data_IF_958759350288
#
_entry.id   IF_958759350288
#
_cell.length_a   1.000
_cell.length_b   1.000
_cell.length_c   1.000
_cell.angle_alpha   90.00
_cell.angle_beta   90.00
_cell.angle_gamma   90.00
#
_symmetry.space_group_name_H-M   'P 1'
#
loop_
_entity.id
_entity.type
_entity.pdbx_description
1 polymer ?
#
# COMPACT_ATOMS: atom_id res chain seq x y z
N UNK A 1 46.45 17.36 -115.57
CA UNK A 1 47.78 16.63 -114.27
C UNK A 1 47.88 17.72 -113.13
N UNK A 2 48.54 18.95 -113.54
CA UNK A 2 49.06 19.99 -112.57
C UNK A 2 47.84 20.77 -112.18
N UNK A 3 46.49 20.95 -112.83
CA UNK A 3 45.51 21.50 -111.23
C UNK A 3 45.00 20.60 -110.90
N UNK A 4 44.83 19.83 -110.96
CA UNK A 4 44.30 18.78 -110.22
C UNK A 4 44.92 17.90 -109.34
N UNK A 5 46.28 17.89 -109.34
CA UNK A 5 47.34 17.80 -108.52
C UNK A 5 47.11 19.30 -107.22
N UNK A 6 46.95 20.39 -107.39
CA UNK A 6 47.06 21.57 -107.27
C UNK A 6 44.88 21.20 -106.19
N UNK A 7 44.63 21.08 -106.81
CA UNK A 7 43.27 20.95 -106.22
C UNK A 7 43.19 19.76 -105.09
N UNK A 8 43.81 18.61 -105.67
CA UNK A 8 43.85 17.18 -104.72
C UNK A 8 44.91 17.58 -102.95
N UNK A 9 45.65 18.67 -103.26
CA UNK A 9 46.47 18.98 -102.30
C UNK A 9 45.79 20.18 -101.26
N UNK A 10 44.73 20.89 -101.85
CA UNK A 10 43.74 21.91 -101.54
C UNK A 10 42.56 21.17 -100.57
N UNK A 11 42.37 20.10 -101.44
CA UNK A 11 41.39 19.11 -100.46
C UNK A 11 42.04 18.24 -99.08
N UNK A 12 43.23 17.45 -99.68
CA UNK A 12 43.88 17.33 -98.25
C UNK A 12 44.13 17.68 -97.25
N UNK A 13 44.83 19.72 -97.48
CA UNK A 13 44.48 20.18 -96.85
C UNK A 13 43.60 20.54 -95.74
N UNK A 14 42.88 20.28 -96.10
CA UNK A 14 40.82 21.03 -95.72
C UNK A 14 41.35 19.56 -94.73
N UNK A 15 40.76 18.01 -95.27
CA UNK A 15 40.39 17.01 -94.71
C UNK A 15 41.30 17.42 -93.59
N UNK A 16 42.69 17.03 -93.24
CA UNK A 16 43.73 17.20 -92.41
C UNK A 16 43.20 18.27 -91.57
N UNK A 17 43.31 19.55 -91.58
CA UNK A 17 42.89 20.88 -90.72
C UNK A 17 41.33 19.80 -89.97
N UNK A 18 39.90 19.33 -90.39
CA UNK A 18 39.25 18.62 -90.33
C UNK A 18 39.62 17.74 -89.06
N UNK A 19 40.18 16.94 -89.60
CA UNK A 19 40.85 15.72 -88.41
C UNK A 19 41.67 16.38 -87.48
N UNK A 20 42.14 17.33 -87.24
CA UNK A 20 42.83 18.15 -86.45
C UNK A 20 41.53 18.51 -85.54
N UNK A 21 40.53 19.13 -86.21
CA UNK A 21 39.53 19.94 -85.67
C UNK A 21 39.11 18.72 -84.34
N UNK A 22 38.74 17.62 -85.26
CA UNK A 22 37.64 16.21 -84.73
C UNK A 22 39.24 15.58 -83.20
N UNK A 23 40.57 15.79 -83.47
CA UNK A 23 41.22 14.85 -82.58
C UNK A 23 40.91 16.02 -81.35
N UNK A 24 40.77 17.27 -81.50
CA UNK A 24 40.91 18.28 -80.02
C UNK A 24 39.28 18.08 -79.84
N UNK A 25 38.24 17.72 -80.37
CA UNK A 25 37.30 17.46 -79.71
C UNK A 25 36.96 16.04 -79.32
N UNK A 26 37.75 15.01 -80.02
CA UNK A 26 37.43 13.94 -79.02
C UNK A 26 38.55 14.21 -78.04
N UNK A 27 39.52 14.86 -77.69
CA UNK A 27 40.27 15.09 -76.25
C UNK A 27 39.55 15.64 -75.79
N UNK A 28 38.62 16.69 -75.96
CA UNK A 28 37.70 17.25 -75.11
C UNK A 28 36.64 16.93 -74.38
N UNK A 29 35.91 15.69 -75.06
CA UNK A 29 35.01 14.81 -74.82
C UNK A 29 35.50 13.96 -73.84
N UNK A 30 36.60 12.86 -74.14
CA UNK A 30 37.36 11.99 -73.13
C UNK A 30 37.62 13.43 -71.63
N UNK A 31 38.10 13.92 -72.03
CA UNK A 31 37.99 14.89 -70.53
C UNK A 31 36.72 14.86 -69.46
N UNK A 32 35.83 15.11 -70.33
CA UNK A 32 34.69 15.62 -70.15
C UNK A 32 33.42 14.26 -69.60
N UNK A 33 33.96 13.41 -70.06
CA UNK A 33 33.76 12.02 -69.80
C UNK A 33 34.43 11.60 -68.52
N UNK A 34 35.75 11.81 -68.35
CA UNK A 34 36.92 11.32 -66.77
C UNK A 34 36.18 12.22 -65.74
N UNK A 35 36.01 13.68 -65.82
CA UNK A 35 35.58 14.19 -64.85
C UNK A 35 34.05 14.25 -64.73
N UNK A 36 33.43 13.56 -65.55
CA UNK A 36 31.78 12.73 -65.24
C UNK A 36 32.10 11.39 -64.35
N UNK A 37 32.80 10.76 -64.66
CA UNK A 37 33.08 9.24 -63.77
C UNK A 37 34.06 9.72 -62.28
N UNK A 38 34.83 10.54 -62.14
CA UNK A 38 35.22 11.17 -60.67
C UNK A 38 34.34 11.26 -60.22
N UNK A 39 33.45 12.25 -61.04
CA UNK A 39 32.22 12.75 -60.25
C UNK A 39 30.95 11.81 -60.03
N UNK A 40 30.12 10.68 -60.47
CA UNK A 40 30.11 9.81 -60.35
C UNK A 40 30.32 8.83 -59.09
N UNK A 41 32.10 8.52 -59.23
CA UNK A 41 32.34 7.96 -58.03
C UNK A 41 32.65 8.55 -57.20
N UNK A 42 32.57 10.07 -56.76
CA UNK A 42 32.51 10.55 -55.16
C UNK A 42 31.26 10.96 -54.75
N UNK A 43 30.02 10.79 -55.56
CA UNK A 43 28.54 10.90 -55.47
C UNK A 43 28.25 9.22 -54.67
N UNK A 44 28.80 8.33 -55.72
CA UNK A 44 28.82 7.09 -54.68
C UNK A 44 29.21 6.87 -53.25
N UNK A 45 30.57 7.48 -53.36
CA UNK A 45 31.15 7.28 -52.02
C UNK A 45 29.98 8.42 -50.89
N UNK A 46 30.14 9.06 -51.55
CA UNK A 46 28.99 10.10 -50.24
C UNK A 46 27.59 9.37 -50.03
N UNK A 47 26.96 8.65 -51.41
CA UNK A 47 25.97 7.97 -50.67
C UNK A 47 25.78 7.26 -50.26
N UNK A 48 27.02 5.94 -50.03
CA UNK A 48 27.01 4.75 -49.31
C UNK A 48 27.54 5.35 -47.77
N UNK A 49 28.01 6.45 -47.95
CA UNK A 49 28.73 6.89 -46.53
C UNK A 49 27.29 7.61 -45.79
N UNK A 50 25.99 8.27 -46.44
CA UNK A 50 25.05 8.34 -46.12
C UNK A 50 23.93 7.53 -45.69
N UNK A 51 24.01 6.20 -46.12
CA UNK A 51 23.06 5.05 -46.28
C UNK A 51 23.96 4.39 -44.86
N UNK A 52 25.25 4.33 -44.63
CA UNK A 52 25.44 3.40 -43.57
C UNK A 52 25.03 4.96 -42.05
N UNK A 53 25.07 6.34 -42.22
CA UNK A 53 24.30 7.03 -41.23
C UNK A 53 22.92 7.05 -40.89
N UNK A 54 22.03 6.71 -41.94
CA UNK A 54 21.10 6.65 -42.08
C UNK A 54 20.50 5.19 -41.51
N UNK A 55 21.46 3.69 -41.85
CA UNK A 55 21.26 2.74 -40.90
C UNK A 55 21.13 2.75 -39.24
N UNK A 56 22.99 3.55 -38.78
CA UNK A 56 23.25 3.89 -37.63
C UNK A 56 21.89 4.76 -36.70
N UNK A 57 21.53 5.51 -37.40
CA UNK A 57 20.35 6.67 -36.74
C UNK A 57 18.82 5.57 -36.48
N UNK A 58 18.75 4.61 -37.65
CA UNK A 58 17.55 3.92 -37.17
C UNK A 58 17.76 2.90 -36.77
N UNK A 59 19.20 2.49 -36.31
CA UNK A 59 19.24 1.40 -34.99
C UNK A 59 19.21 2.09 -33.61
N UNK A 60 19.82 3.52 -33.63
CA UNK A 60 19.73 4.07 -32.39
C UNK A 60 18.64 4.38 -31.80
N UNK A 61 17.49 4.90 -32.95
CA UNK A 61 15.48 4.98 -32.81
C UNK A 61 15.46 3.78 -32.19
N UNK A 62 15.78 2.19 -32.82
CA UNK A 62 15.14 1.35 -32.37
C UNK A 62 15.48 0.82 -31.14
N UNK A 63 16.26 0.87 -30.76
CA UNK A 63 17.51 1.10 -29.54
C UNK A 63 16.86 2.08 -28.33
N UNK A 64 16.64 3.23 -28.95
CA UNK A 64 15.78 4.27 -28.04
C UNK A 64 14.50 3.58 -27.26
N UNK A 65 14.03 3.40 -28.56
CA UNK A 65 12.13 3.44 -28.39
C UNK A 65 11.71 1.87 -27.42
N UNK A 66 13.02 0.74 -27.87
CA UNK A 66 12.87 -0.47 -27.05
C UNK A 66 13.24 -0.01 -25.92
N UNK A 67 14.25 0.88 -25.33
CA UNK A 67 14.49 1.05 -23.62
C UNK A 67 13.24 2.31 -23.19
N UNK A 68 12.60 3.00 -24.06
CA UNK A 68 11.49 4.16 -23.47
C UNK A 68 10.37 2.86 -23.30
N UNK A 69 9.88 2.10 -24.03
CA UNK A 69 8.77 1.01 -23.68
C UNK A 69 9.60 -0.11 -22.49
N UNK A 70 10.70 -0.52 -22.23
CA UNK A 70 10.74 -0.85 -21.17
C UNK A 70 10.68 -0.20 -19.85
N UNK A 71 11.47 1.27 -20.20
CA UNK A 71 10.96 1.97 -19.03
C UNK A 71 9.55 2.31 -18.80
N UNK A 72 8.68 3.03 -19.77
CA UNK A 72 7.22 2.78 -19.11
C UNK A 72 6.33 1.56 -18.54
N UNK A 73 6.75 0.73 -19.05
CA UNK A 73 6.13 -0.83 -18.10
C UNK A 73 6.23 -0.89 -16.78
N UNK A 74 7.55 -0.30 -16.45
CA UNK A 74 8.39 -0.33 -15.28
C UNK A 74 7.92 0.82 -14.11
N UNK A 75 7.68 1.91 -15.06
CA UNK A 75 6.66 3.00 -14.31
C UNK A 75 4.84 2.24 -13.82
N UNK A 76 4.40 1.77 -15.26
CA UNK A 76 3.04 1.38 -15.02
C UNK A 76 3.27 0.46 -13.51
N UNK A 77 3.77 -0.54 -13.91
CA UNK A 77 4.30 -1.39 -12.83
C UNK A 77 4.10 -1.12 -10.93
N UNK A 78 5.58 0.05 -11.10
CA UNK A 78 5.91 0.97 -10.32
C UNK A 78 4.77 1.62 -9.22
N UNK A 79 3.82 2.60 -10.22
CA UNK A 79 2.45 3.14 -9.92
C UNK A 79 1.42 2.32 -9.32
N UNK A 80 1.15 0.76 -10.02
CA UNK A 80 0.13 0.14 -9.33
C UNK A 80 0.59 -0.63 -8.09
N UNK A 81 1.77 -0.49 -7.77
CA UNK A 81 2.35 -0.91 -6.81
C UNK A 81 1.99 0.47 -5.26
N UNK A 82 1.92 1.24 -6.07
CA UNK A 82 2.05 2.46 -5.24
C UNK A 82 0.44 3.34 -4.90
N UNK A 83 -0.01 3.00 -5.60
CA UNK A 83 -1.87 3.18 -5.83
C UNK A 83 -2.37 2.02 -4.66
N UNK A 84 -1.43 0.45 -4.14
CA UNK A 84 -1.90 -0.28 -3.69
C UNK A 84 -1.69 0.09 -2.42
N UNK A 85 -0.54 0.00 -2.05
CA UNK A 85 0.39 0.89 -0.63
C UNK A 85 -0.54 2.03 -0.40
N UNK A 86 -0.88 3.01 -1.05
CA UNK A 86 -1.60 4.37 -0.46
C UNK A 86 -2.92 3.84 0.05
N UNK A 87 -4.09 3.05 -0.88
CA UNK A 87 -4.72 2.54 -0.80
C UNK A 87 -4.91 1.80 0.87
N UNK A 88 -4.13 0.79 1.15
CA UNK A 88 -3.80 -0.02 2.77
C UNK A 88 -3.15 1.43 3.45
N UNK A 89 -2.39 2.06 3.35
CA UNK A 89 -2.08 3.10 4.19
C UNK A 89 -3.31 3.57 4.70
N UNK A 90 -4.15 4.19 3.93
CA UNK A 90 -4.98 5.37 4.15
C UNK A 90 -6.65 4.25 5.00
N UNK A 91 -6.67 3.06 4.60
CA UNK A 91 -7.48 1.90 5.06
C UNK A 91 -6.88 1.43 6.48
N UNK A 92 -5.73 1.79 6.61
CA UNK A 92 -4.55 1.56 8.19
C UNK A 92 -4.99 3.10 9.24
N UNK A 93 -4.91 4.24 8.41
CA UNK A 93 -4.85 5.06 9.15
C UNK A 93 -6.78 5.96 9.58
N UNK A 94 -7.34 5.36 8.82
CA UNK A 94 -8.82 5.41 8.92
C UNK A 94 -9.46 4.67 9.41
N UNK A 95 -9.36 3.56 9.47
CA UNK A 95 -10.26 2.55 10.04
C UNK A 95 -8.84 1.72 11.03
N UNK A 96 -8.12 0.68 10.35
CA UNK A 96 -7.62 -0.28 11.48
C UNK A 96 -7.02 0.24 12.61
N UNK A 97 -6.43 1.30 12.77
CA UNK A 97 -5.72 1.29 14.04
C UNK A 97 -6.95 1.85 15.18
N UNK A 98 -7.77 1.95 14.16
CA UNK A 98 -9.28 2.15 16.00
C UNK A 98 -9.92 0.78 16.06
N UNK A 99 -10.18 -0.11 14.89
CA UNK A 99 -10.50 -1.20 14.81
C UNK A 99 -9.21 -2.59 16.11
N UNK A 100 -7.90 -2.20 15.80
CA UNK A 100 -7.09 -2.73 16.65
C UNK A 100 -7.14 -2.16 17.61
N UNK A 101 -6.78 -0.95 18.40
CA UNK A 101 -7.28 -0.45 19.36
C UNK A 101 -8.44 -0.86 20.26
N UNK A 102 -9.75 -0.93 19.69
CA UNK A 102 -11.36 -1.22 20.03
C UNK A 102 -10.85 -2.78 20.00
N UNK A 103 -10.55 -3.85 19.62
CA UNK A 103 -9.96 -5.22 19.68
C UNK A 103 -9.87 -5.45 21.36
N UNK A 104 -8.60 -4.64 21.47
CA UNK A 104 -7.45 -4.41 23.21
C UNK A 104 -8.49 -4.66 24.01
N UNK A 105 -9.10 -3.03 23.96
CA UNK A 105 -9.73 -2.15 24.54
C UNK A 105 -11.28 -3.31 25.13
N UNK A 106 -11.99 -4.22 24.34
CA UNK A 106 -12.90 -5.22 24.38
C UNK A 106 -12.48 -6.77 24.64
N UNK A 107 -11.01 -7.02 24.85
CA UNK A 107 -10.37 -8.06 25.11
C UNK A 107 -10.82 -8.44 26.80
N UNK A 108 -11.22 -9.60 26.53
CA UNK A 108 -12.17 -10.43 27.90
C UNK A 108 -10.65 -11.06 28.89
N UNK A 109 -9.17 -10.88 28.64
CA UNK A 109 -8.26 -11.01 29.45
C UNK A 109 -8.12 -9.78 29.74
N UNK A 110 -7.88 -8.79 29.13
CA UNK A 110 -7.72 -7.16 29.92
C UNK A 110 -8.87 -6.81 30.94
N UNK A 111 -9.71 -7.36 30.79
CA UNK A 111 -11.51 -6.94 31.37
C UNK A 111 -10.87 -7.56 32.61
N UNK A 112 -10.87 -9.02 32.59
CA UNK A 112 -10.28 -9.85 34.23
C UNK A 112 -9.13 -9.73 34.60
N UNK A 113 -7.88 -8.97 33.85
CA UNK A 113 -6.83 -8.44 34.55
C UNK A 113 -7.53 -6.98 35.38
N UNK A 114 -7.70 -6.12 34.78
CA UNK A 114 -8.15 -5.14 35.89
C UNK A 114 -9.37 -5.18 36.87
N UNK A 115 -10.16 -6.12 36.40
CA UNK A 115 -11.20 -6.77 37.63
C UNK A 115 -10.42 -6.98 38.52
N UNK A 116 -9.76 -7.96 38.94
CA UNK A 116 -8.69 -8.77 39.85
C UNK A 116 -7.22 -7.51 40.25
N UNK A 117 -7.30 -6.60 39.70
CA UNK A 117 -6.18 -5.32 40.14
C UNK A 117 -7.15 -5.03 41.08
N UNK A 118 -7.90 -4.33 40.60
CA UNK A 118 -8.87 -3.62 41.42
C UNK A 118 -9.58 -3.75 42.91
N UNK A 119 -9.91 -5.22 42.17
CA UNK A 119 -9.93 -5.94 43.68
C UNK A 119 -9.04 -6.26 44.54
N UNK A 120 -7.94 -6.35 43.90
CA UNK A 120 -6.81 -6.42 44.87
C UNK A 120 -6.15 -5.57 45.57
N UNK A 121 -6.17 -4.12 44.69
CA UNK A 121 -6.05 -2.92 45.17
C UNK A 121 -7.07 -2.70 46.43
N UNK A 122 -8.45 -2.39 46.19
CA UNK A 122 -9.45 -2.51 46.95
C UNK A 122 -9.35 -3.13 48.89
N UNK A 123 -9.06 -4.44 48.62
CA UNK A 123 -8.33 -5.51 49.64
C UNK A 123 -7.34 -4.73 50.47
N UNK A 124 -5.97 -4.10 49.46
CA UNK A 124 -4.87 -3.55 50.42
C UNK A 124 -5.43 -2.13 50.86
N UNK A 125 -6.30 -1.63 50.65
CA UNK A 125 -6.95 -0.33 50.89
C UNK A 125 -7.51 -0.61 52.00
N UNK A 126 -8.64 -1.27 52.31
CA UNK A 126 -9.39 -1.74 53.29
C UNK A 126 -8.98 -2.27 54.29
N UNK A 127 -7.76 -3.17 54.00
CA UNK A 127 -6.81 -3.69 55.33
C UNK A 127 -5.71 -2.54 56.06
N UNK A 128 -5.48 -1.66 55.19
CA UNK A 128 -4.56 -0.66 55.53
C UNK A 128 -5.63 0.50 56.65
N UNK A 129 -6.62 0.99 56.14
CA UNK A 129 -7.74 1.66 56.48
C UNK A 129 -8.32 1.25 57.99
N UNK A 130 -8.42 -0.60 58.16
CA UNK A 130 -8.61 -0.95 59.41
C UNK A 130 -7.24 -1.03 60.25
N UNK A 131 -6.15 -1.19 60.02
CA UNK A 131 -4.79 -1.13 60.84
C UNK A 131 -4.71 -0.08 61.39
N UNK A 132 -4.73 1.19 60.30
CA UNK A 132 -4.81 2.71 61.25
C UNK A 132 -5.68 3.09 62.03
N UNK A 133 -7.11 2.20 61.76
CA UNK A 133 -8.16 2.72 62.88
C UNK A 133 -7.67 1.84 64.34
N UNK A 134 -7.36 0.65 63.95
CA UNK A 134 -6.66 -0.14 65.07
C UNK A 134 -5.85 0.54 65.67
N UNK A 135 -4.75 0.67 65.32
CA UNK A 135 -3.66 1.75 65.98
C UNK A 135 -4.14 2.85 66.80
N UNK A 136 -5.21 3.53 66.26
CA UNK A 136 -6.23 5.10 66.97
C UNK A 136 -6.39 4.11 67.97
N UNK A 137 -7.53 3.28 68.00
CA UNK A 137 -8.12 2.39 69.20
C UNK A 137 -7.16 1.87 70.27
N UNK A 138 -5.85 1.66 70.38
CA UNK A 138 -5.38 0.76 70.87
C UNK A 138 -4.75 2.03 71.70
N UNK A 139 -4.06 2.91 71.09
CA UNK A 139 -3.73 4.22 71.70
C UNK A 139 -4.36 5.24 73.07
N UNK A 140 -5.67 5.14 72.44
CA UNK A 140 -6.68 5.24 73.05
C UNK A 140 -7.22 4.66 74.60
N UNK A 141 -7.30 3.65 74.00
CA UNK A 141 -7.22 2.19 75.31
C UNK A 141 -6.76 1.90 76.02
N UNK A 142 -5.07 1.71 75.48
CA UNK A 142 -4.08 1.13 76.23
C UNK A 142 -4.68 -0.62 75.92
N UNK A 143 -5.32 -0.87 75.30
CA UNK A 143 -5.46 -2.61 75.33
C UNK A 143 -4.99 -2.94 73.63
N UNK A 144 -4.22 -3.67 73.57
CA UNK A 144 -3.66 -4.04 71.82
C UNK A 144 -5.32 -4.75 71.32
N UNK A 145 -5.32 -4.88 70.05
CA UNK A 145 -6.69 -4.90 68.66
C UNK A 145 -6.17 -5.76 67.83
N UNK A 146 -6.38 -7.25 68.09
CA UNK A 146 -6.05 -8.06 67.03
C UNK A 146 -6.45 -7.82 65.73
N UNK A 147 -5.72 -8.69 64.43
CA UNK A 147 -6.66 -8.19 63.47
C UNK A 147 -7.44 -9.24 62.48
N UNK A 148 -7.53 -9.96 63.89
CA UNK A 148 -8.72 -11.51 63.78
C UNK A 148 -9.47 -10.76 63.20
N UNK A 149 -10.44 -9.62 63.40
CA UNK A 149 -11.52 -9.60 62.65
C UNK A 149 -11.75 -8.69 61.75
N UNK A 150 -10.60 -8.46 60.75
CA UNK A 150 -10.22 -8.06 59.71
C UNK A 150 -10.32 -8.70 59.04
N UNK A 151 -11.90 -8.36 58.21
CA UNK A 151 -12.39 -9.52 57.15
C UNK A 151 -11.58 -9.15 55.75
N UNK A 152 -10.24 -8.73 55.62
CA UNK A 152 -9.25 -8.78 54.46
C UNK A 152 -7.87 -9.43 55.23
N UNK A 153 -7.28 -10.60 54.79
CA UNK A 153 -6.21 -11.15 54.67
C UNK A 153 -4.95 -10.49 54.51
N UNK A 154 -4.00 -11.09 55.70
CA UNK A 154 -2.53 -10.79 55.82
C UNK A 154 -1.74 -10.73 54.67
N UNK A 155 -2.59 -11.24 53.67
CA UNK A 155 -1.73 -11.78 51.92
C UNK A 155 -2.62 -10.43 50.85
N UNK A 156 -3.03 -9.72 51.26
CA UNK A 156 -3.55 -8.32 50.18
C UNK A 156 -2.63 -7.89 49.47
N UNK A 157 -1.41 -7.66 50.23
CA UNK A 157 -0.20 -6.97 49.63
C UNK A 157 0.43 -7.82 48.62
N UNK A 158 0.74 -9.34 48.55
CA UNK A 158 1.34 -10.18 47.89
C UNK A 158 0.26 -10.68 46.75
N UNK A 159 -0.97 -10.65 46.89
CA UNK A 159 -2.15 -10.16 45.92
C UNK A 159 -2.17 -9.68 44.95
N UNK A 160 -2.25 -8.25 45.94
CA UNK A 160 -1.94 -7.26 44.93
C UNK A 160 -0.64 -7.44 43.58
N UNK A 161 0.39 -7.48 44.15
CA UNK A 161 1.96 -7.78 43.15
C UNK A 161 1.69 -8.33 42.50
N UNK A 162 0.54 -9.76 42.67
CA UNK A 162 0.25 -10.45 42.05
C UNK A 162 -0.27 -10.88 40.57
N UNK A 163 -1.53 -9.67 40.98
CA UNK A 163 -2.14 -9.02 40.15
C UNK A 163 -1.77 -8.28 39.21
N UNK A 164 -0.97 -7.30 39.59
CA UNK A 164 -0.09 -6.21 39.02
C UNK A 164 1.14 -6.54 38.12
N UNK A 165 1.63 -8.11 38.45
CA UNK A 165 2.40 -8.70 37.65
C UNK A 165 1.81 -9.49 36.94
N UNK A 166 0.33 -9.81 36.60
CA UNK A 166 -0.16 -10.54 36.00
C UNK A 166 -1.07 -9.46 34.78
N UNK A 167 -0.94 -8.55 35.26
CA UNK A 167 -1.48 -7.12 34.09
C UNK A 167 0.03 -6.93 33.60
N UNK A 168 0.86 -6.41 34.12
CA UNK A 168 1.97 -6.43 33.47
C UNK A 168 2.62 -7.35 32.22
N UNK A 169 2.24 -8.83 32.40
CA UNK A 169 2.84 -9.77 31.62
C UNK A 169 1.26 -9.93 30.81
N UNK A 170 0.36 -9.21 30.90
CA UNK A 170 -0.56 -10.03 29.95
C UNK A 170 -0.55 -9.97 28.69
N UNK A 171 -0.81 -11.28 28.21
CA UNK A 171 -0.67 -11.62 26.68
C UNK A 171 -2.14 -11.67 26.00
N UNK A 172 -2.08 -10.45 25.06
CA UNK A 172 -3.58 -10.66 24.47
C UNK A 172 -3.60 -11.20 23.16
N UNK A 173 -4.46 -11.95 22.52
CA UNK A 173 -4.40 -12.97 21.21
C UNK A 173 -4.45 -12.21 20.29
N UNK A 174 -5.19 -10.88 20.40
CA UNK A 174 -5.57 -10.19 19.43
C UNK A 174 -4.39 -9.58 19.03
N UNK A 175 -3.10 -9.16 19.76
CA UNK A 175 -1.85 -8.43 19.42
C UNK A 175 -1.44 -9.49 18.69
N UNK A 176 -1.65 -10.72 19.03
CA UNK A 176 -0.38 -11.74 18.41
C UNK A 176 -0.84 -11.94 17.19
N UNK A 177 -1.78 -11.63 16.70
CA UNK A 177 -2.72 -11.85 15.36
C UNK A 177 -2.52 -10.99 14.66
N UNK A 178 -2.23 -9.40 14.91
CA UNK A 178 -1.58 -8.87 14.38
C UNK A 178 -0.59 -8.53 14.21
N UNK A 179 0.34 -8.46 15.19
CA UNK A 179 1.87 -9.03 14.62
C UNK A 179 2.42 -10.20 13.97
N UNK A 180 1.50 -10.95 13.73
CA UNK A 180 1.59 -12.10 12.26
C UNK A 180 1.86 -11.78 11.34
N UNK A 181 -0.24 -11.16 11.35
CA UNK A 181 -0.75 -10.35 10.40
C UNK A 181 0.30 -9.49 9.42
N UNK A 182 0.82 -8.43 10.26
CA UNK A 182 1.98 -7.74 9.38
C UNK A 182 3.18 -8.36 8.84
N UNK A 183 3.56 -9.72 9.47
CA UNK A 183 4.50 -9.84 8.71
C UNK A 183 4.58 -10.84 7.50
N UNK A 184 3.50 -10.44 6.75
CA UNK A 184 2.66 -10.77 5.30
C UNK A 184 2.92 -10.17 4.30
N UNK A 185 3.10 -10.18 3.10
CA UNK A 185 3.10 -9.28 2.26
C UNK A 185 1.28 -8.66 1.80
N UNK A 186 0.60 -9.91 2.16
CA UNK A 186 -1.11 -9.72 2.24
C UNK A 186 -1.55 -9.07 3.76
N UNK A 187 -0.80 -8.13 4.03
CA UNK A 187 -0.70 -7.95 5.74
C UNK A 187 -2.60 -7.24 5.59
N UNK A 188 -2.61 -6.78 5.20
CA UNK A 188 -3.86 -5.33 5.01
C UNK A 188 -5.12 -6.35 4.50
N UNK A 189 -5.34 -7.55 3.71
CA UNK A 189 -6.54 -8.26 3.79
C UNK A 189 -6.18 -9.05 5.10
N UNK A 190 -5.37 -9.77 5.41
CA UNK A 190 -5.63 -10.23 6.68
C UNK A 190 -6.04 -8.99 7.92
N UNK A 191 -5.61 -8.59 8.25
CA UNK A 191 -6.03 -7.50 9.30
C UNK A 191 -7.53 -7.56 8.86
N UNK A 192 -7.89 -7.23 7.62
CA UNK A 192 -9.23 -6.68 7.24
C UNK A 192 -10.25 -7.90 7.92
N UNK A 193 -9.61 -9.20 7.32
CA UNK A 193 -10.59 -10.26 7.68
C UNK A 193 -10.63 -10.35 9.33
N UNK A 194 -9.56 -9.90 10.05
CA UNK A 194 -9.42 -10.18 11.57
C UNK A 194 -10.26 -9.07 12.41
N UNK A 195 -9.76 -8.18 12.07
CA UNK A 195 -10.76 -6.81 12.68
C UNK A 195 -12.08 -6.44 12.04
N UNK A 196 -12.52 -6.56 10.62
CA UNK A 196 -13.58 -6.26 10.35
C UNK A 196 -13.93 -6.89 9.14
N UNK A 197 -14.37 -8.16 9.82
CA UNK A 197 -15.01 -9.52 9.21
C UNK A 197 -16.56 -9.19 8.64
N UNK A 198 -16.82 -9.46 7.62
CA UNK A 198 -18.03 -8.83 6.67
C UNK A 198 -18.99 -9.81 7.43
N UNK A 199 -20.32 -8.35 7.61
CA UNK A 199 -21.12 -9.03 8.65
C UNK A 199 -21.76 -10.20 7.35
N UNK A 200 -22.24 -11.30 8.06
CA UNK A 200 -22.96 -12.38 7.35
C UNK A 200 -24.04 -12.04 8.24
N UNK A 201 -25.19 -11.69 7.13
CA UNK A 201 -26.59 -11.74 7.13
C UNK A 201 -26.99 -12.91 7.61
N UNK A 202 -27.15 -13.41 8.89
CA UNK A 202 -27.44 -14.75 9.31
C UNK A 202 -29.40 -14.65 8.48
N UNK A 203 -29.61 -14.93 7.94
CA UNK A 203 -30.83 -15.23 7.25
C UNK A 203 -31.24 -16.13 8.16
N UNK A 204 -32.06 -15.34 9.14
CA UNK A 204 -32.71 -16.04 9.81
C UNK A 204 -33.92 -16.94 9.03
N UNK A 205 -33.82 -18.85 8.92
CA UNK A 205 -35.10 -19.15 7.84
C UNK A 205 -36.28 -18.55 9.21
N UNK A 206 -37.11 -18.28 8.77
CA UNK A 206 -38.39 -17.87 9.03
C UNK A 206 -39.11 -18.94 8.66
N UNK A 207 -39.26 -19.81 10.18
CA UNK A 207 -40.21 -21.15 9.52
C UNK A 207 -42.06 -20.44 9.27
N UNK A 208 -42.39 -20.98 8.21
CA UNK A 208 -43.87 -20.93 8.05
C UNK A 208 -44.57 -20.87 9.42
N UNK A 209 -45.55 -19.65 9.59
CA UNK A 209 -46.31 -19.27 10.63
C UNK A 209 -47.78 -20.80 10.49
N UNK A 210 -47.53 -21.81 10.85
CA UNK A 210 -48.94 -22.58 10.75
C UNK A 210 -49.96 -22.19 12.14
N UNK A 211 -50.63 -21.31 11.43
CA UNK A 211 -52.11 -21.72 12.00
C UNK A 211 -52.51 -22.82 12.13
N UNK A 212 -53.25 -22.93 13.19
CA UNK A 212 -54.21 -23.82 13.88
C UNK A 212 -54.49 -23.58 15.38
N UNK A 213 -55.45 -22.90 15.94
CA UNK A 213 -56.43 -23.41 16.85
C UNK A 213 -56.26 -23.48 18.24
N UNK A 214 -57.37 -22.67 19.03
CA UNK A 214 -57.98 -22.11 20.10
C UNK A 214 -57.52 -22.30 21.58
N UNK A 215 -57.21 -21.32 22.25
CA UNK A 215 -58.27 -21.14 23.07
C UNK A 215 -58.17 -21.66 24.55
N UNK A 216 -58.55 -20.72 25.25
CA UNK A 216 -59.09 -20.57 26.72
C UNK A 216 -58.57 -18.93 27.52
N UNK A 217 -59.51 -17.67 27.70
CA UNK A 217 -58.81 -16.41 28.56
C UNK A 217 -58.96 -17.06 29.92
N UNK A 218 -58.25 -16.13 30.65
CA UNK A 218 -58.51 -15.81 31.74
C UNK A 218 -58.25 -14.33 32.07
N UNK A 219 -59.04 -13.32 31.98
CA UNK A 219 -58.86 -12.12 32.62
C UNK A 219 -59.12 -12.44 34.10
N UNK A 220 -58.01 -12.11 35.02
CA UNK A 220 -58.37 -11.97 36.35
C UNK A 220 -56.94 -10.45 36.92
N UNK A 221 -58.17 -8.84 36.95
CA UNK A 221 -57.69 -8.28 37.56
C UNK A 221 -56.52 -7.98 38.70
N UNK A 222 -55.79 -6.85 38.42
CA UNK A 222 -56.51 -5.47 38.87
C UNK A 222 -55.75 -5.10 40.73
N UNK A 223 -54.57 -4.42 40.64
CA UNK A 223 -54.36 -3.31 41.19
C UNK A 223 -53.20 -2.39 41.10
N UNK A 224 -53.09 -1.29 40.57
CA UNK A 224 -53.23 0.24 40.83
C UNK A 224 -52.58 0.62 42.23
N UNK A 225 -51.69 1.43 42.13
CA UNK A 225 -51.20 2.45 43.35
C UNK A 225 -50.04 3.10 42.75
N UNK A 226 -50.53 4.38 42.27
CA UNK A 226 -49.45 5.51 42.03
C UNK A 226 -49.65 6.47 43.58
N UNK A 227 -48.02 6.41 43.89
CA UNK A 227 -48.45 7.93 44.66
C UNK A 227 -46.91 8.41 43.95
N UNK A 228 -47.35 10.01 44.14
CA UNK A 228 -46.49 11.21 43.46
C UNK A 228 -44.98 11.48 44.46
N UNK A 229 -44.09 12.60 43.67
CA UNK A 229 -43.06 12.53 44.34
C UNK A 229 -41.91 13.24 43.93
N UNK A 230 -42.79 14.29 42.81
CA UNK A 230 -41.97 15.54 42.61
C UNK A 230 -41.62 16.83 44.02
N UNK A 231 -40.43 16.97 43.90
CA UNK A 231 -39.42 17.98 44.37
C UNK A 231 -38.17 18.40 43.88
N UNK A 232 -37.67 18.77 43.08
CA UNK A 232 -37.23 19.93 42.62
C UNK A 232 -35.82 20.13 43.17
N UNK A 233 -34.70 20.72 42.59
CA UNK A 233 -34.39 22.00 42.34
C UNK A 233 -33.11 22.15 41.29
N UNK A 234 -33.09 22.82 40.24
CA UNK A 234 -32.69 23.55 39.23
C UNK A 234 -32.39 24.93 40.15
N UNK A 235 -31.22 25.52 40.47
CA UNK A 235 -30.73 26.60 40.41
C UNK A 235 -29.38 27.24 41.36
#
# INVERSE_FOLDING_TARGET
MEVELTEARVQLSNKDKDLHAKDVEIAELKRRLNDQIDRCESLEIDLEAEKVKAADAEEARAVSTAALNVAQTNYSEAQGIVDTLVSEAEWMRTRGVVLVANSILNANELDRAVAALTDAARAVGHRGGYLECADHVEQMLGQEFDTSHCSVTEHADAALASAENSYDNLSLPIMELVVESLKKDDWCQRLKAILDPPVTVELSDEEPAGDDGDDDGNDDDGEDDGDDGDDRREE
#
